data_IF_664192880633
#
_entry.id   IF_664192880633
#
_cell.length_a   1.000
_cell.length_b   1.000
_cell.length_c   1.000
_cell.angle_alpha   90.00
_cell.angle_beta   90.00
_cell.angle_gamma   90.00
#
_symmetry.space_group_name_H-M   'P 1'
#
loop_
_entity.id
_entity.type
_entity.pdbx_description
1 polymer ?
#
# COMPACT_ATOMS: atom_id res chain seq x y z
N UNK A 1 12.26 0.69 10.06
CA UNK A 1 11.12 1.46 9.39
C UNK A 1 10.56 2.16 10.64
N UNK A 2 10.33 3.54 9.67
CA UNK A 2 9.76 4.71 10.81
C UNK A 2 7.92 4.54 10.86
N UNK A 3 7.93 4.03 12.67
CA UNK A 3 6.72 3.97 12.45
C UNK A 3 5.71 5.38 11.76
N UNK A 4 4.32 4.68 11.26
CA UNK A 4 3.51 5.23 10.49
C UNK A 4 4.37 5.74 9.10
N UNK A 5 5.06 5.07 8.40
CA UNK A 5 5.39 5.24 7.07
C UNK A 5 5.56 3.49 5.93
N UNK A 6 5.40 3.31 4.88
CA UNK A 6 4.86 2.48 4.29
C UNK A 6 6.26 2.91 3.27
N UNK A 7 7.45 2.09 3.02
CA UNK A 7 7.69 2.33 1.55
C UNK A 7 7.14 1.94 0.53
N UNK A 8 7.76 2.71 -1.04
CA UNK A 8 6.85 2.93 -2.23
C UNK A 8 7.14 1.40 -3.11
N UNK A 9 8.14 0.58 -2.65
CA UNK A 9 7.55 -0.69 -2.93
C UNK A 9 7.93 -1.70 -1.85
N UNK A 10 7.10 -2.55 -2.17
CA UNK A 10 6.69 -3.82 -0.99
C UNK A 10 6.00 -4.48 -1.04
N UNK A 11 5.92 -5.58 0.11
CA UNK A 11 4.90 -6.44 0.56
C UNK A 11 4.90 -6.24 2.09
N UNK A 12 3.93 -5.55 2.92
CA UNK A 12 3.83 -5.93 4.00
C UNK A 12 2.42 -6.82 4.54
N UNK A 13 2.79 -7.33 5.90
CA UNK A 13 1.76 -8.10 6.88
C UNK A 13 0.96 -6.63 7.31
N UNK A 14 -0.33 -6.73 7.66
CA UNK A 14 -1.06 -6.39 8.06
C UNK A 14 -0.51 -6.11 9.74
N UNK A 15 -0.45 -5.14 10.98
CA UNK A 15 0.00 -5.87 12.20
C UNK A 15 1.32 -6.10 12.58
N UNK A 16 2.16 -6.82 11.57
CA UNK A 16 3.46 -7.15 11.79
C UNK A 16 4.22 -5.87 11.30
N UNK A 17 4.31 -5.94 10.21
CA UNK A 17 5.61 -4.56 9.65
C UNK A 17 4.19 -3.09 9.56
N UNK A 18 3.83 -3.09 9.16
CA UNK A 18 2.47 -1.75 8.90
C UNK A 18 1.11 -2.17 9.98
N UNK A 19 0.53 -0.75 10.70
CA UNK A 19 -0.34 -0.50 11.48
C UNK A 19 -1.59 -0.33 10.73
N UNK A 20 -2.61 -0.59 10.74
CA UNK A 20 -4.21 -0.36 9.99
C UNK A 20 -4.03 1.15 10.16
N UNK A 21 -4.68 1.82 9.26
CA UNK A 21 -4.54 3.25 9.30
C UNK A 21 -5.14 3.72 7.53
N UNK A 22 -5.14 5.04 8.11
CA UNK A 22 -5.17 5.39 6.78
C UNK A 22 -3.58 6.13 5.95
N UNK A 23 -3.27 5.77 4.88
CA UNK A 23 -2.18 6.27 4.49
C UNK A 23 -2.29 7.26 2.67
N UNK A 24 -1.39 8.22 2.75
CA UNK A 24 -1.64 8.93 1.49
C UNK A 24 0.15 8.42 1.25
N UNK A 25 0.09 8.52 -0.13
CA UNK A 25 1.33 8.95 -1.31
C UNK A 25 1.27 9.81 -1.89
N UNK A 26 2.02 10.74 -2.41
CA UNK A 26 1.95 12.16 -3.30
C UNK A 26 2.15 11.19 -4.63
N UNK A 27 1.72 9.83 -5.20
CA UNK A 27 1.68 9.29 -6.24
C UNK A 27 3.13 8.47 -7.01
N UNK A 28 2.88 8.36 -8.00
CA UNK A 28 4.56 7.71 -8.37
C UNK A 28 5.81 8.22 -8.09
N UNK A 29 6.67 7.51 -8.27
CA UNK A 29 8.09 7.93 -7.85
C UNK A 29 8.82 8.86 -9.23
N UNK A 30 7.60 8.93 -10.30
CA UNK A 30 8.37 9.72 -11.20
C UNK A 30 9.21 9.00 -12.01
N UNK A 31 9.59 9.64 -13.47
CA UNK A 31 10.39 9.12 -14.72
C UNK A 31 11.36 7.53 -14.08
N UNK A 32 11.41 6.70 -14.75
CA UNK A 32 10.04 6.48 -15.59
C UNK A 32 9.32 5.53 -15.22
N UNK A 33 9.21 5.96 -13.64
CA UNK A 33 7.73 5.21 -12.90
C UNK A 33 6.92 5.99 -13.23
N UNK A 34 5.61 5.77 -14.25
CA UNK A 34 4.57 6.69 -14.38
C UNK A 34 3.35 6.32 -13.22
N UNK A 35 3.36 5.22 -13.04
CA UNK A 35 1.69 4.88 -11.66
C UNK A 35 2.72 4.41 -10.61
N UNK A 36 1.92 4.50 -9.54
CA UNK A 36 1.99 3.93 -8.37
C UNK A 36 0.43 3.16 -7.95
N UNK A 37 1.27 1.66 -7.80
CA UNK A 37 0.34 0.47 -7.56
C UNK A 37 0.43 0.10 -6.13
N UNK A 38 -0.82 -0.57 -5.98
CA UNK A 38 -1.07 -0.95 -4.83
C UNK A 38 -2.38 -2.03 -4.62
N UNK A 39 -2.36 -2.47 -3.55
CA UNK A 39 -3.47 -3.61 -3.59
C UNK A 39 -3.13 -4.57 -1.96
N UNK A 40 -4.59 -4.39 -1.22
CA UNK A 40 -5.05 -5.09 -0.06
C UNK A 40 -5.10 -5.97 -0.67
N UNK A 41 -4.85 -7.15 0.39
CA UNK A 41 -5.45 -8.90 0.40
C UNK A 41 -5.89 -9.02 2.05
N UNK A 42 -6.66 -9.66 2.00
CA UNK A 42 -7.25 -10.50 2.73
C UNK A 42 -6.40 -12.26 3.07
N UNK A 43 -5.35 -12.71 2.22
CA UNK A 43 -4.76 -13.42 2.73
C UNK A 43 -3.53 -13.52 2.32
N UNK A 44 -2.59 -14.61 2.58
CA UNK A 44 -1.14 -14.57 1.87
C UNK A 44 -1.06 -15.73 1.01
N UNK A 45 -1.95 -16.13 -0.01
CA UNK A 45 -1.77 -17.32 -0.49
C UNK A 45 -1.26 -17.10 -1.97
N UNK A 46 -1.54 -15.82 -2.44
CA UNK A 46 -1.15 -14.80 -3.68
C UNK A 46 -1.95 -15.27 -4.36
N UNK A 47 -3.33 -15.91 -4.07
CA UNK A 47 -4.21 -16.35 -5.37
C UNK A 47 -5.32 -15.00 -5.19
N UNK A 48 -6.18 -14.86 -6.47
CA UNK A 48 -7.11 -13.86 -6.51
C UNK A 48 -8.09 -13.64 -5.71
N UNK A 49 -8.07 -14.76 -5.39
CA UNK A 49 -9.35 -15.19 -4.19
C UNK A 49 -9.29 -13.99 -3.06
N UNK A 50 -7.87 -13.51 -2.41
CA UNK A 50 -7.10 -13.07 -1.40
C UNK A 50 -7.48 -11.08 -1.50
N UNK A 51 -7.68 -11.04 -2.94
CA UNK A 51 -7.55 -9.48 -3.36
C UNK A 51 -9.02 -8.79 -3.17
N UNK A 52 -8.95 -7.89 -1.82
CA UNK A 52 -9.64 -6.90 -1.12
C UNK A 52 -9.91 -5.74 -2.16
N UNK A 53 -8.92 -5.55 -2.63
CA UNK A 53 -8.73 -4.31 -3.48
C UNK A 53 -7.24 -3.65 -4.77
N UNK A 54 -7.01 -3.51 -5.79
CA UNK A 54 -6.30 -2.70 -6.02
C UNK A 54 -6.33 -1.35 -6.75
N UNK A 55 -5.62 -0.86 -7.13
CA UNK A 55 -5.56 0.57 -7.86
C UNK A 55 -4.25 0.52 -8.53
N UNK A 56 -4.47 2.14 -9.64
CA UNK A 56 -2.73 2.29 -10.22
C UNK A 56 -2.96 3.89 -10.34
N UNK A 57 -2.63 4.12 -9.31
CA UNK A 57 -2.65 5.63 -9.89
C UNK A 57 -1.72 6.62 -10.27
N UNK A 58 -1.58 7.50 -11.61
CA UNK A 58 -0.73 8.63 -11.76
C UNK A 58 -0.46 10.20 -10.74
N UNK A 59 -1.65 9.92 -9.98
CA UNK A 59 -1.41 11.06 -8.92
C UNK A 59 -1.05 10.28 -7.83
N UNK A 60 -1.00 11.39 -6.42
CA UNK A 60 -1.75 11.22 -5.35
C UNK A 60 -2.64 10.36 -5.39
N UNK A 61 -3.08 9.55 -4.07
CA UNK A 61 -3.54 8.83 -3.61
C UNK A 61 -3.51 8.23 -2.23
N UNK A 62 -4.88 8.20 -1.78
CA UNK A 62 -5.28 7.88 -0.13
C UNK A 62 -5.59 6.22 -0.03
N UNK A 63 -5.47 5.73 0.55
CA UNK A 63 -5.82 4.05 0.87
C UNK A 63 -6.15 4.18 2.51
N UNK A 64 -6.97 4.05 2.93
CA UNK A 64 -7.58 2.91 4.73
C UNK A 64 -6.74 1.97 3.95
N UNK A 65 -6.02 0.63 5.33
CA UNK A 65 -6.06 -0.62 5.31
C UNK A 65 -6.23 -1.20 6.66
N UNK A 66 -7.58 -1.75 6.61
CA UNK A 66 -7.94 -2.15 7.98
C UNK A 66 -7.19 -3.26 8.21
N UNK A 67 -8.07 -3.44 9.67
CA UNK A 67 -7.19 -4.26 10.86
C UNK A 67 -7.32 -5.54 10.02
N UNK A 68 -8.66 -6.01 9.29
CA UNK A 68 -8.95 -7.55 8.79
C UNK A 68 -7.61 -7.64 7.56
N UNK A 69 -7.26 -6.68 6.91
CA UNK A 69 -6.45 -6.83 6.02
C UNK A 69 -4.76 -7.80 6.16
N UNK A 70 -4.55 -8.79 5.64
CA UNK A 70 -3.82 -9.11 5.91
C UNK A 70 -1.86 -9.12 5.27
N UNK A 71 -2.19 -8.13 3.79
CA UNK A 71 -1.29 -7.27 3.13
C UNK A 71 -1.51 -6.44 2.33
N UNK A 72 -0.68 -5.53 2.39
CA UNK A 72 -0.52 -4.59 1.85
C UNK A 72 0.86 -4.58 1.02
N UNK A 73 0.47 -4.70 -0.31
CA UNK A 73 1.22 -4.55 -1.79
C UNK A 73 1.31 -3.22 -2.02
N UNK A 74 2.35 -3.04 -2.28
CA UNK A 74 3.00 -1.33 -3.20
C UNK A 74 3.84 -1.31 -3.95
N UNK A 75 3.60 -0.66 -5.46
CA UNK A 75 5.23 -1.07 -5.99
C UNK A 75 5.01 0.89 -6.93
N UNK A 76 5.79 1.54 -6.86
CA UNK A 76 6.43 2.62 -8.21
C UNK A 76 5.75 3.59 -7.21
N UNK A 77 5.76 3.82 -6.28
CA UNK A 77 4.92 4.77 -5.32
C UNK A 77 5.76 5.54 -4.42
N UNK A 78 5.41 6.53 -4.41
CA UNK A 78 6.30 7.60 -3.12
C UNK A 78 6.08 7.32 -1.61
N UNK A 79 6.89 6.94 -0.92
CA UNK A 79 6.80 6.32 0.37
C UNK A 79 5.19 6.79 0.75
N UNK A 80 4.16 5.92 1.27
CA UNK A 80 3.28 6.30 1.97
C UNK A 80 3.44 6.65 3.39
N UNK A 81 2.82 7.84 3.62
CA UNK A 81 2.70 8.59 5.91
C UNK A 81 1.19 7.86 5.97
N UNK A 82 1.17 7.43 7.21
CA UNK A 82 0.09 7.73 7.84
C UNK A 82 -0.69 8.79 8.21
N UNK A 83 -1.73 8.77 7.83
CA UNK A 83 -2.80 10.29 8.05
C UNK A 83 -3.43 9.89 9.10
N UNK A 84 -3.47 11.29 9.64
CA UNK A 84 -4.50 10.87 10.93
C UNK A 84 -5.88 11.57 10.97
#
# INVERSE_FOLDING_TARGET
MKAGQIEGDGVCLVGRDIRPGTYRSEGPQGYPVASCNRARLSGTSGEAKDLISANASMGAETVTIAATDKVFRTSGCQTWKLSD
#
